data_IF_311201999841
#
_entry.id   IF_311201999841
#
_cell.length_a   1.000
_cell.length_b   1.000
_cell.length_c   1.000
_cell.angle_alpha   90.00
_cell.angle_beta   90.00
_cell.angle_gamma   90.00
#
_symmetry.space_group_name_H-M   'P 1'
#
loop_
_entity.id
_entity.type
_entity.pdbx_description
1 polymer ?
#
# COMPACT_ATOMS: atom_id res chain seq x y z
N UNK A 1 -9.79 -56.07 24.37
CA UNK A 1 -10.32 -55.19 24.28
C UNK A 1 -9.31 -53.93 24.87
N UNK A 2 -9.13 -53.05 24.43
CA UNK A 2 -7.76 -52.50 24.92
C UNK A 2 -8.04 -50.94 25.49
N UNK A 3 -7.92 -50.61 26.78
CA UNK A 3 -8.27 -49.73 27.95
C UNK A 3 -8.29 -48.36 26.96
N UNK A 4 -8.87 -47.62 26.93
CA UNK A 4 -9.70 -45.59 27.08
C UNK A 4 -7.96 -45.16 27.06
N UNK A 5 -6.87 -45.52 27.55
CA UNK A 5 -6.01 -43.83 27.71
C UNK A 5 -5.02 -43.99 26.58
N UNK A 6 -5.31 -44.63 25.54
CA UNK A 6 -4.41 -44.63 24.25
C UNK A 6 -4.46 -43.65 23.15
N UNK A 7 -6.18 -43.28 23.23
CA UNK A 7 -6.68 -42.64 22.23
C UNK A 7 -6.63 -40.68 22.11
N UNK A 8 -6.01 -40.37 23.27
CA UNK A 8 -4.96 -39.14 23.31
C UNK A 8 -3.94 -38.42 23.02
N UNK A 9 -3.10 -38.99 21.95
CA UNK A 9 -1.85 -38.62 22.08
C UNK A 9 -1.98 -38.30 20.12
N UNK A 10 -2.79 -36.98 20.27
CA UNK A 10 -2.72 -36.74 18.61
C UNK A 10 -1.42 -35.76 18.25
N UNK A 11 -0.89 -36.14 17.32
CA UNK A 11 0.40 -35.87 16.81
C UNK A 11 0.84 -34.50 16.72
N UNK A 12 1.86 -33.98 17.18
CA UNK A 12 2.47 -32.51 17.19
C UNK A 12 2.10 -32.02 16.05
N UNK A 13 2.34 -32.71 14.84
CA UNK A 13 2.80 -31.99 13.49
C UNK A 13 1.62 -31.78 12.47
N UNK A 14 0.57 -31.33 13.42
CA UNK A 14 -0.59 -31.22 12.60
C UNK A 14 -1.16 -29.30 12.99
N UNK A 15 -0.36 -29.39 14.39
CA UNK A 15 -0.89 -27.77 14.79
C UNK A 15 0.14 -26.83 13.96
N UNK A 16 1.19 -26.51 13.72
CA UNK A 16 2.02 -26.31 12.83
C UNK A 16 1.54 -25.56 11.54
N UNK A 17 0.69 -26.48 10.47
CA UNK A 17 -0.50 -25.66 9.33
C UNK A 17 -1.09 -24.74 10.27
N UNK A 18 -1.84 -25.04 11.49
CA UNK A 18 -2.82 -23.76 11.68
C UNK A 18 -2.10 -22.79 12.02
N UNK A 19 -1.05 -22.25 12.74
CA UNK A 19 -0.22 -21.33 12.94
C UNK A 19 0.05 -20.06 11.90
N UNK A 20 0.49 -21.11 10.24
CA UNK A 20 0.47 -20.27 9.09
C UNK A 20 -1.09 -19.53 8.92
N UNK A 21 -1.91 -20.39 8.89
CA UNK A 21 -3.29 -19.83 8.31
C UNK A 21 -3.94 -19.05 9.95
N UNK A 22 -2.95 -19.19 11.38
CA UNK A 22 -3.22 -18.41 12.58
C UNK A 22 -2.87 -16.49 11.46
N UNK A 23 -1.15 -17.07 11.04
CA UNK A 23 -0.78 -15.88 10.45
C UNK A 23 -0.94 -15.16 9.29
N UNK A 24 -1.64 -15.84 8.71
CA UNK A 24 -2.41 -15.14 7.20
C UNK A 24 -3.45 -14.54 8.10
N UNK A 25 -4.20 -14.88 9.23
CA UNK A 25 -5.65 -14.23 9.97
C UNK A 25 -4.91 -12.90 10.60
N UNK A 26 -3.90 -13.41 11.00
CA UNK A 26 -3.13 -11.90 12.13
C UNK A 26 -2.82 -10.43 11.19
N UNK A 27 -2.56 -10.84 9.46
CA UNK A 27 -2.94 -9.95 8.75
C UNK A 27 -4.16 -9.50 8.52
N UNK A 28 -5.22 -10.07 8.61
CA UNK A 28 -6.84 -9.05 8.57
C UNK A 28 -6.81 -8.31 9.63
N UNK A 29 -6.05 -8.44 10.82
CA UNK A 29 -5.72 -7.03 11.92
C UNK A 29 -5.69 -5.38 11.43
N UNK A 30 -4.79 -5.33 10.30
CA UNK A 30 -5.02 -4.23 9.38
C UNK A 30 -6.27 -3.56 9.22
N UNK A 31 -7.13 -4.29 8.97
CA UNK A 31 -8.42 -3.50 8.39
C UNK A 31 -9.16 -3.00 9.86
N UNK A 32 -8.81 -3.67 11.02
CA UNK A 32 -9.25 -3.08 12.41
C UNK A 32 -8.58 -2.12 12.80
N UNK A 33 -7.45 -1.66 12.62
CA UNK A 33 -6.95 -0.60 12.87
C UNK A 33 -7.51 0.86 11.88
N UNK A 34 -7.51 0.81 10.79
CA UNK A 34 -8.07 1.79 9.89
C UNK A 34 -9.52 1.95 10.15
N UNK A 35 -10.77 1.45 10.74
CA UNK A 35 -12.01 1.07 11.52
C UNK A 35 -11.55 1.89 12.50
N UNK A 36 -10.78 1.42 13.51
CA UNK A 36 -10.93 2.14 14.78
C UNK A 36 -10.01 3.67 14.84
N UNK A 37 -9.19 3.94 13.90
CA UNK A 37 -8.60 5.60 12.91
C UNK A 37 -9.76 6.18 12.75
N UNK A 38 -10.78 5.59 11.83
CA UNK A 38 -11.41 6.66 10.94
C UNK A 38 -13.36 6.65 11.64
N UNK A 39 -13.52 5.57 12.56
CA UNK A 39 -14.80 5.48 13.20
C UNK A 39 -15.17 5.03 14.43
N UNK A 40 -14.31 4.23 15.42
CA UNK A 40 -14.80 4.12 16.12
C UNK A 40 -13.34 3.53 17.25
N UNK A 41 -12.92 4.23 18.18
CA UNK A 41 -11.61 4.39 18.96
C UNK A 41 -11.99 3.06 19.98
N UNK A 42 -12.69 2.89 20.11
CA UNK A 42 -12.79 1.53 21.53
C UNK A 42 -13.47 0.26 20.44
N UNK A 43 -13.50 -0.19 19.56
CA UNK A 43 -14.00 -1.35 18.94
C UNK A 43 -13.64 -2.78 19.49
N UNK A 44 -14.51 -3.38 19.94
CA UNK A 44 -14.34 -4.91 20.82
C UNK A 44 -13.27 -5.63 19.57
N UNK A 45 -12.38 -6.50 19.73
CA UNK A 45 -12.23 -7.71 19.14
C UNK A 45 -12.55 -8.21 18.41
N UNK A 46 -13.93 -8.79 18.82
CA UNK A 46 -15.12 -9.62 18.33
C UNK A 46 -15.66 -8.96 17.27
N UNK A 47 -16.16 -7.82 17.23
CA UNK A 47 -16.67 -6.48 16.52
C UNK A 47 -15.82 -6.31 15.25
N UNK A 48 -14.12 -6.31 15.29
CA UNK A 48 -13.36 -6.02 14.11
C UNK A 48 -13.08 -7.23 13.59
N UNK A 49 -13.49 -8.04 13.58
CA UNK A 49 -13.57 -9.50 13.10
C UNK A 49 -14.43 -9.80 11.93
N UNK A 50 -15.64 -9.12 12.53
CA UNK A 50 -17.08 -8.96 12.35
C UNK A 50 -16.78 -8.01 10.93
N UNK A 51 -16.12 -6.62 10.95
CA UNK A 51 -16.31 -5.82 10.34
C UNK A 51 -15.37 -6.12 9.13
N UNK A 52 -14.15 -7.28 9.37
CA UNK A 52 -13.58 -7.23 8.56
C UNK A 52 -13.70 -8.12 7.63
N UNK A 53 -14.43 -9.39 8.21
CA UNK A 53 -15.60 -10.25 7.17
C UNK A 53 -16.59 -9.63 6.78
N UNK A 54 -16.68 -9.12 6.95
CA UNK A 54 -18.11 -7.90 5.97
C UNK A 54 -17.20 -7.10 4.73
N UNK A 55 -16.15 -6.49 5.05
CA UNK A 55 -15.22 -5.84 3.91
C UNK A 55 -14.77 -7.17 3.23
N UNK A 56 -14.56 -8.01 3.33
CA UNK A 56 -14.11 -9.09 2.55
C UNK A 56 -15.20 -9.92 1.50
N UNK A 57 -16.41 -10.06 2.20
CA UNK A 57 -17.46 -10.45 1.62
C UNK A 57 -18.37 -9.12 0.16
N UNK A 58 -17.90 -7.96 0.97
CA UNK A 58 -18.40 -6.66 0.15
C UNK A 58 -17.73 -6.63 -0.98
N UNK A 59 -16.04 -7.07 -0.89
CA UNK A 59 -15.25 -6.42 -1.57
C UNK A 59 -15.38 -7.82 -3.09
N UNK A 60 -15.71 -8.95 -2.41
CA UNK A 60 -15.84 -10.42 -3.21
C UNK A 60 -16.98 -10.12 -4.09
N UNK A 61 -18.24 -9.23 -3.78
CA UNK A 61 -19.74 -9.16 -4.61
C UNK A 61 -19.28 -8.21 -5.81
N UNK A 62 -18.25 -7.48 -5.40
CA UNK A 62 -17.91 -5.89 -6.01
C UNK A 62 -16.86 -6.36 -7.55
N UNK A 63 -15.89 -7.65 -6.52
CA UNK A 63 -15.31 -8.59 -7.87
C UNK A 63 -16.26 -9.26 -9.16
N UNK A 64 -17.02 -10.24 -8.46
CA UNK A 64 -17.85 -10.68 -9.21
C UNK A 64 -18.34 -9.78 -10.31
N UNK A 65 -19.57 -8.89 -9.70
CA UNK A 65 -20.11 -7.97 -10.52
C UNK A 65 -19.24 -7.34 -11.43
N UNK A 66 -17.98 -7.10 -11.23
CA UNK A 66 -16.56 -6.57 -12.10
C UNK A 66 -16.20 -7.34 -12.91
N UNK A 67 -16.40 -9.11 -13.15
CA UNK A 67 -16.11 -10.23 -13.76
C UNK A 67 -16.99 -10.43 -14.58
N UNK A 68 -18.38 -10.22 -14.32
CA UNK A 68 -19.58 -10.51 -15.09
C UNK A 68 -19.85 -9.13 -16.46
N UNK A 69 -19.42 -8.12 -16.00
CA UNK A 69 -19.14 -6.81 -16.81
C UNK A 69 -18.79 -7.11 -17.73
N UNK A 70 -17.52 -8.41 -18.33
CA UNK A 70 -17.05 -7.96 -19.54
C UNK A 70 -15.62 -7.56 -19.65
N UNK A 71 -15.58 -6.69 -18.43
CA UNK A 71 -14.37 -5.75 -18.12
C UNK A 71 -12.72 -6.98 -17.65
N UNK A 72 -11.74 -6.01 -18.94
CA UNK A 72 -10.26 -6.52 -18.16
C UNK A 72 -10.20 -6.19 -16.51
N UNK A 73 -10.84 -7.46 -15.86
CA UNK A 73 -10.35 -7.09 -14.24
C UNK A 73 -9.34 -6.89 -13.98
N UNK A 74 -8.08 -7.52 -14.61
CA UNK A 74 -6.99 -7.63 -14.83
C UNK A 74 -6.15 -5.85 -14.99
N UNK A 75 -6.74 -5.71 -16.20
CA UNK A 75 -6.13 -3.98 -16.23
C UNK A 75 -6.87 -2.92 -15.69
N UNK A 76 -8.23 -3.12 -14.63
CA UNK A 76 -8.02 -2.42 -13.73
C UNK A 76 -7.66 -2.30 -12.63
N UNK A 77 -7.23 -3.91 -12.15
CA UNK A 77 -6.26 -3.89 -10.82
C UNK A 77 -4.84 -3.46 -11.46
N UNK A 78 -4.58 -3.97 -12.84
CA UNK A 78 -3.17 -3.58 -12.81
C UNK A 78 -3.02 -1.49 -12.76
N UNK A 79 -4.08 -1.18 -13.07
CA UNK A 79 -3.96 0.71 -12.86
C UNK A 79 -3.92 0.76 -11.89
N UNK A 80 -5.08 0.74 -11.06
CA UNK A 80 -5.04 0.99 -9.76
C UNK A 80 -3.62 0.66 -9.07
N UNK A 81 -2.99 -0.67 -9.29
CA UNK A 81 -1.34 -1.10 -8.50
C UNK A 81 -0.80 0.07 -9.06
N UNK A 82 -0.83 0.46 -10.49
CA UNK A 82 0.47 1.62 -11.16
C UNK A 82 0.47 2.84 -10.32
N UNK A 83 -0.73 3.25 -9.73
CA UNK A 83 -1.06 4.66 -8.74
C UNK A 83 -1.12 4.45 -7.02
N UNK A 84 -0.67 3.08 -7.19
CA UNK A 84 0.21 3.04 -5.73
C UNK A 84 1.26 2.89 -6.14
N UNK A 85 2.07 2.26 -6.88
CA UNK A 85 3.44 2.46 -7.31
C UNK A 85 4.20 3.59 -7.20
N UNK A 86 3.67 4.69 -8.47
CA UNK A 86 3.82 5.78 -8.18
C UNK A 86 3.80 6.60 -6.98
N UNK A 87 3.30 6.95 -6.26
CA UNK A 87 2.65 7.40 -5.05
C UNK A 87 3.60 6.96 -3.82
N UNK A 88 3.63 5.83 -3.58
CA UNK A 88 4.38 4.93 -2.83
C UNK A 88 5.44 4.60 -3.13
N UNK A 89 6.13 4.30 -4.00
CA UNK A 89 7.49 3.91 -4.43
C UNK A 89 8.17 5.57 -4.04
N UNK A 90 7.96 6.57 -4.79
CA UNK A 90 8.99 7.35 -4.48
C UNK A 90 8.76 7.73 -2.68
N UNK A 91 7.54 7.92 -1.77
CA UNK A 91 7.50 8.20 -0.73
C UNK A 91 7.87 7.39 0.31
N UNK A 92 8.41 6.07 -0.28
CA UNK A 92 9.34 4.77 0.61
C UNK A 92 11.04 5.27 0.33
N UNK A 93 11.15 4.88 -1.10
CA UNK A 93 12.50 5.22 -1.01
C UNK A 93 13.20 6.45 -0.65
N UNK A 94 12.11 7.63 -0.83
CA UNK A 94 12.96 8.75 0.09
C UNK A 94 12.71 8.60 1.21
N UNK A 95 11.89 7.93 2.12
CA UNK A 95 11.74 8.02 3.73
C UNK A 95 13.11 7.01 4.21
N UNK A 96 13.49 6.02 3.05
CA UNK A 96 14.65 5.19 3.72
C UNK A 96 16.09 6.01 3.36
N UNK A 97 15.98 6.55 2.38
CA UNK A 97 17.86 7.16 2.10
C UNK A 97 17.87 8.46 2.18
N UNK A 98 16.95 9.18 2.60
CA UNK A 98 16.90 10.50 1.97
C UNK A 98 16.58 11.10 3.71
N UNK A 99 17.80 11.80 4.78
CA UNK A 99 17.15 12.46 5.50
C UNK A 99 16.90 13.54 6.03
N UNK A 100 16.41 13.94 4.92
CA UNK A 100 15.53 15.37 4.77
C UNK A 100 14.18 15.18 4.32
N UNK A 101 13.80 14.31 3.94
CA UNK A 101 11.93 14.09 3.58
C UNK A 101 11.30 14.11 5.32
N UNK A 102 10.52 15.23 4.12
CA UNK A 102 9.70 15.90 5.00
C UNK A 102 7.84 15.46 5.32
N UNK A 103 7.47 15.34 6.57
CA UNK A 103 5.82 14.94 5.94
C UNK A 103 5.29 15.31 4.74
N UNK A 104 5.08 16.77 4.72
CA UNK A 104 4.80 17.50 4.17
C UNK A 104 4.72 16.93 2.67
N UNK A 105 6.20 16.81 2.59
CA UNK A 105 6.81 16.74 0.83
C UNK A 105 6.01 15.15 0.80
N UNK A 106 6.16 14.75 1.60
CA UNK A 106 5.67 13.11 1.58
C UNK A 106 4.14 12.81 0.82
N UNK A 107 3.40 13.78 1.64
CA UNK A 107 2.15 13.99 1.54
C UNK A 107 1.49 14.53 -0.06
N UNK A 108 2.04 15.82 0.07
CA UNK A 108 2.08 16.12 -1.52
C UNK A 108 2.92 14.86 -2.72
N UNK A 109 3.75 14.78 -2.45
CA UNK A 109 4.07 13.62 -3.31
C UNK A 109 3.55 12.89 -3.88
N UNK A 110 2.69 11.79 -3.06
CA UNK A 110 2.00 10.70 -3.20
C UNK A 110 0.63 11.23 -3.64
N UNK A 111 0.38 12.72 -3.45
CA UNK A 111 -1.30 13.06 -3.93
C UNK A 111 -1.22 13.79 -5.65
N UNK A 112 0.07 14.32 -5.65
CA UNK A 112 0.70 14.49 -6.94
C UNK A 112 0.83 13.40 -7.82
N UNK A 113 2.18 12.08 -7.13
CA UNK A 113 1.78 10.44 -8.24
C UNK A 113 0.34 10.15 -8.09
N UNK A 114 -0.14 10.26 -7.59
CA UNK A 114 -1.24 9.73 -7.64
C UNK A 114 -2.52 10.21 -8.90
N UNK A 115 -2.48 11.69 -8.48
CA UNK A 115 -3.13 12.26 -9.57
C UNK A 115 -2.11 12.64 -11.27
N UNK A 116 -1.17 12.31 -10.92
CA UNK A 116 -0.76 12.38 -12.56
C UNK A 116 -0.97 10.69 -13.54
N UNK A 117 -1.10 9.95 -12.36
CA UNK A 117 -1.53 8.45 -12.95
C UNK A 117 -2.77 8.58 -13.64
N UNK A 118 -3.77 9.23 -12.71
CA UNK A 118 -5.11 9.79 -13.36
C UNK A 118 -5.00 10.51 -14.35
N UNK A 119 -4.11 11.50 -15.01
CA UNK A 119 -4.24 12.72 -15.88
C UNK A 119 -3.59 11.81 -17.00
N UNK A 120 -2.63 11.08 -16.38
CA UNK A 120 -2.31 10.46 -17.70
C UNK A 120 -3.19 9.35 -18.67
N UNK A 121 -3.79 8.73 -17.90
CA UNK A 121 -4.62 8.01 -18.63
C UNK A 121 -5.87 9.11 -19.66
N UNK A 122 -5.77 9.50 -19.07
CA UNK A 122 -6.80 10.80 -19.82
C UNK A 122 -6.35 11.62 -20.41
N UNK A 123 -4.71 11.59 -20.74
CA UNK A 123 -3.56 12.17 -21.64
C UNK A 123 -4.17 12.75 -23.12
N UNK A 124 -4.78 11.82 -23.82
CA UNK A 124 -5.49 12.08 -25.28
C UNK A 124 -6.42 13.16 -24.90
N UNK A 125 -7.40 12.99 -23.81
CA UNK A 125 -9.00 13.76 -23.74
C UNK A 125 -7.93 15.15 -23.24
N UNK A 126 -6.78 15.07 -22.63
CA UNK A 126 -6.63 16.48 -21.77
C UNK A 126 -5.40 17.59 -23.35
N UNK A 127 -5.24 17.16 -24.69
CA UNK A 127 -4.63 17.70 -25.34
C UNK A 127 -3.26 17.48 -25.64
N UNK A 128 -2.38 16.77 -24.55
CA UNK A 128 -1.53 16.53 -24.46
C UNK A 128 -0.30 15.94 -25.47
N UNK A 129 -1.32 15.15 -26.82
CA UNK A 129 -0.48 15.04 -27.69
C UNK A 129 -0.30 15.85 -29.20
N UNK A 130 -0.70 16.85 -28.24
CA UNK A 130 -0.41 18.41 -29.74
C UNK A 130 1.09 18.88 -29.50
N UNK A 131 1.43 18.80 -27.63
CA UNK A 131 2.66 19.07 -27.34
C UNK A 131 4.36 18.16 -27.41
N UNK A 132 3.64 16.57 -27.47
CA UNK A 132 4.52 15.73 -28.06
C UNK A 132 4.48 14.89 -29.05
N UNK A 133 4.14 15.26 -30.58
CA UNK A 133 3.67 14.66 -31.97
C UNK A 133 4.02 13.48 -31.70
N UNK A 134 5.53 12.81 -31.16
CA UNK A 134 6.57 11.81 -31.42
C UNK A 134 6.52 11.05 -30.40
N UNK A 135 5.88 11.26 -29.84
CA UNK A 135 5.91 10.23 -28.22
C UNK A 135 4.85 9.80 -27.91
N UNK A 136 4.78 8.61 -28.38
CA UNK A 136 3.65 7.77 -27.28
C UNK A 136 3.48 7.46 -25.96
N UNK A 137 3.28 8.35 -25.67
CA UNK A 137 3.15 8.17 -23.74
C UNK A 137 1.83 7.28 -23.78
N UNK A 138 0.89 7.34 -24.36
CA UNK A 138 -0.30 6.53 -24.13
C UNK A 138 0.27 5.27 -24.20
N UNK A 139 1.49 4.56 -24.49
CA UNK A 139 1.86 3.59 -25.04
C UNK A 139 2.94 3.12 -23.44
N UNK A 140 3.91 4.17 -23.08
CA UNK A 140 4.79 4.30 -21.81
C UNK A 140 3.29 3.53 -20.22
N UNK A 141 3.94 2.91 -19.45
CA UNK A 141 3.85 2.56 -18.29
C UNK A 141 3.48 3.36 -17.72
N UNK A 142 2.13 3.87 -17.31
CA UNK A 142 1.48 5.00 -16.65
C UNK A 142 2.22 5.30 -15.27
N UNK A 143 2.94 4.60 -14.86
CA UNK A 143 3.59 4.59 -13.27
C UNK A 143 4.77 5.48 -13.46
N UNK A 144 5.84 5.33 -15.21
CA UNK A 144 7.24 6.10 -14.69
C UNK A 144 7.15 7.50 -14.57
N UNK A 145 6.06 8.18 -15.05
CA UNK A 145 5.73 9.31 -15.42
C UNK A 145 5.55 9.69 -13.85
N UNK A 146 4.07 9.16 -13.42
CA UNK A 146 3.47 9.63 -11.89
C UNK A 146 4.86 9.24 -11.07
N UNK A 147 5.72 8.08 -11.39
CA UNK A 147 6.87 8.28 -10.01
C UNK A 147 7.54 9.27 -10.29
N UNK A 148 7.58 10.08 -11.49
CA UNK A 148 9.12 10.93 -11.56
C UNK A 148 8.40 12.38 -10.86
N UNK A 149 7.14 12.50 -11.04
CA UNK A 149 6.56 14.03 -10.37
C UNK A 149 6.45 13.69 -9.35
N UNK A 150 6.02 12.46 -8.73
CA UNK A 150 5.89 12.16 -7.12
C UNK A 150 7.32 12.49 -6.62
N UNK A 151 8.11 11.64 -6.91
CA UNK A 151 9.83 12.01 -6.79
C UNK A 151 10.15 13.51 -6.41
N UNK A 152 9.98 14.09 -7.49
CA UNK A 152 10.17 15.22 -7.99
C UNK A 152 9.37 16.81 -6.60
N UNK A 153 8.28 16.20 -6.52
CA UNK A 153 7.74 16.78 -5.97
C UNK A 153 7.58 16.53 -4.20
N UNK A 154 8.57 15.08 -3.89
CA UNK A 154 8.78 14.99 -2.61
C UNK A 154 10.17 15.71 -2.11
N UNK A 155 11.20 15.72 -3.44
CA UNK A 155 12.38 16.29 -3.55
C UNK A 155 12.31 17.84 -3.17
N UNK A 156 11.83 18.25 -4.04
CA UNK A 156 11.16 20.04 -4.18
C UNK A 156 10.46 20.87 -3.20
N UNK A 157 9.78 19.80 -2.45
CA UNK A 157 8.75 20.55 -1.03
C UNK A 157 9.38 20.16 0.08
N UNK A 158 10.37 19.15 0.05
CA UNK A 158 11.03 18.40 1.55
C UNK A 158 12.20 19.86 1.12
N UNK A 159 12.66 20.31 0.20
CA UNK A 159 13.74 21.29 0.29
C UNK A 159 13.26 22.96 0.91
N UNK A 160 12.06 22.87 0.23
CA UNK A 160 11.42 24.48 0.89
C UNK A 160 10.74 24.09 2.41
N UNK A 161 10.48 22.86 2.65
CA UNK A 161 9.74 23.07 4.13
C UNK A 161 11.18 22.92 5.28
N UNK A 162 10.29 23.26 6.35
CA UNK A 162 11.63 23.11 7.79
C UNK A 162 11.94 21.95 7.85
N UNK A 163 13.54 22.01 7.68
CA UNK A 163 14.27 20.51 8.41
C UNK A 163 13.57 19.88 9.39
N UNK A 164 13.39 18.49 8.99
CA UNK A 164 12.91 17.41 10.07
C UNK A 164 13.48 17.83 11.95
N UNK A 165 12.65 17.15 12.76
CA UNK A 165 13.07 18.15 13.81
C UNK A 165 14.24 16.58 14.26
N UNK A 166 15.06 17.42 15.16
CA UNK A 166 16.25 16.70 15.45
C UNK A 166 16.37 15.33 16.53
N UNK A 167 14.67 14.81 16.75
CA UNK A 167 14.45 13.56 17.17
C UNK A 167 14.28 12.64 15.83
N UNK A 168 13.81 12.85 14.80
CA UNK A 168 14.30 12.06 13.63
C UNK A 168 15.22 12.11 12.94
N UNK A 169 15.91 13.09 12.84
CA UNK A 169 16.92 12.82 12.61
C UNK A 169 17.95 11.57 13.24
N UNK A 170 17.69 11.86 15.07
CA UNK A 170 18.53 10.65 15.43
C UNK A 170 18.21 9.75 15.61
N UNK A 171 16.72 9.06 15.02
CA UNK A 171 16.45 7.85 14.78
C UNK A 171 16.57 7.55 13.48
N UNK A 172 16.54 8.16 12.38
CA UNK A 172 17.22 7.74 10.82
C UNK A 172 18.45 7.61 10.98
N UNK A 173 19.51 8.10 11.70
CA UNK A 173 20.65 7.86 12.13
C UNK A 173 20.93 6.34 12.67
N UNK A 174 20.42 6.26 14.24
CA UNK A 174 20.32 5.02 14.78
C UNK A 174 19.56 3.44 13.60
N UNK A 175 18.82 4.15 12.82
CA UNK A 175 18.56 3.24 12.12
C UNK A 175 19.35 2.38 10.78
N UNK A 176 20.13 3.71 10.41
CA UNK A 176 21.32 3.95 9.71
C UNK A 176 22.54 2.86 10.16
N UNK A 177 23.10 3.31 11.70
CA UNK A 177 23.95 2.58 12.11
C UNK A 177 23.77 1.10 12.16
N UNK A 178 22.26 0.64 12.70
CA UNK A 178 21.88 -0.74 13.14
C UNK A 178 22.06 -1.29 11.48
N UNK A 179 21.94 -1.09 10.32
CA UNK A 179 22.45 -1.83 9.09
C UNK A 179 23.40 -1.77 9.08
N UNK A 180 24.60 -1.19 9.36
CA UNK A 180 25.90 -1.05 8.81
C UNK A 180 26.43 -2.07 10.11
N UNK A 181 26.18 -2.50 11.23
CA UNK A 181 26.74 -3.36 12.30
C UNK A 181 26.57 -4.90 12.47
N UNK A 182 25.45 -5.44 11.04
CA UNK A 182 25.21 -6.57 11.00
C UNK A 182 25.97 -6.91 9.75
#
# INVERSE_FOLDING_TARGET
>A
MLPASQITKFHPKFESRWNLFWLVFHHIIRIADFYKALFRKNASQKELIWVSRGAVILISIIAIYLAMSGGKVLDLVAYAWAGFGAAFGPAIIFSLFWNRTTRNGVLFGMIVGGLTVIVWKNYTSFGLNSLFPNFNFARWYEIIPGFILSALTIFIVSLIDNKPSQEILNEFEQSQKALVNE
#
